data_IF_939275499291
#
_entry.id   IF_939275499291
#
_cell.length_a   1.000
_cell.length_b   1.000
_cell.length_c   1.000
_cell.angle_alpha   90.00
_cell.angle_beta   90.00
_cell.angle_gamma   90.00
#
_symmetry.space_group_name_H-M   'P 1'
#
loop_
_entity.id
_entity.type
_entity.pdbx_description
1 polymer ?
#
# COMPACT_ATOMS: atom_id res chain seq x y z
N UNK A 1 0.56 -7.95 6.59
CA UNK A 1 0.64 -6.62 7.40
C UNK A 1 1.13 -7.30 8.24
N UNK A 2 2.76 -7.37 8.75
CA UNK A 2 3.02 -8.08 9.93
C UNK A 2 3.07 -6.97 11.27
N UNK A 3 4.21 -6.11 10.73
CA UNK A 3 4.39 -5.14 11.90
C UNK A 3 2.92 -4.27 12.52
N UNK A 4 1.99 -3.69 11.56
CA UNK A 4 0.80 -3.37 11.93
C UNK A 4 0.17 -4.77 12.58
N UNK A 5 0.12 -6.07 12.57
CA UNK A 5 -0.73 -6.92 13.24
C UNK A 5 -0.10 -6.89 14.43
N UNK A 6 1.27 -6.77 14.67
CA UNK A 6 2.60 -6.93 15.73
C UNK A 6 2.25 -5.72 16.72
N UNK A 7 1.99 -4.61 16.40
CA UNK A 7 2.13 -3.90 16.96
C UNK A 7 0.69 -3.49 17.68
N UNK A 8 -0.61 -4.21 17.30
CA UNK A 8 -1.49 -4.38 17.93
C UNK A 8 -1.98 -5.60 19.03
N UNK A 9 -0.95 -6.69 18.71
CA UNK A 9 -0.62 -7.60 19.40
C UNK A 9 -0.03 -7.57 20.71
N UNK A 10 0.78 -6.20 20.28
CA UNK A 10 1.80 -5.71 21.83
C UNK A 10 0.93 -4.60 22.57
N UNK A 11 -0.54 -4.92 22.16
CA UNK A 11 -1.22 -3.68 22.87
C UNK A 11 -1.29 -2.22 22.43
N UNK A 12 -0.64 -2.17 21.30
CA UNK A 12 -0.21 -0.49 21.18
C UNK A 12 -1.26 -0.17 20.39
N UNK A 13 -2.23 0.69 20.89
CA UNK A 13 -2.76 1.39 19.98
C UNK A 13 -2.28 2.48 18.44
N UNK A 14 -2.81 2.16 17.50
CA UNK A 14 -2.35 2.39 16.50
C UNK A 14 -2.94 3.41 15.63
N UNK A 15 -2.94 4.07 14.53
CA UNK A 15 -4.09 5.15 13.57
C UNK A 15 -3.10 4.40 12.21
N UNK A 16 -3.93 3.65 11.38
CA UNK A 16 -3.44 3.29 10.29
C UNK A 16 -4.66 3.99 9.12
N UNK A 17 -3.82 4.63 8.22
CA UNK A 17 -4.09 4.87 6.97
C UNK A 17 -4.19 4.13 5.56
N UNK A 18 -4.92 3.42 5.10
CA UNK A 18 -4.91 2.39 3.37
C UNK A 18 -5.73 3.26 2.65
N UNK A 19 -4.50 2.61 1.19
CA UNK A 19 -4.70 3.59 0.11
C UNK A 19 -4.78 2.10 -0.81
N UNK A 20 -6.18 2.51 -1.53
CA UNK A 20 -6.71 1.12 -2.65
C UNK A 20 -6.22 1.55 -4.39
N UNK A 21 -5.20 2.40 -4.48
CA UNK A 21 -5.09 2.95 -5.41
C UNK A 21 -4.06 1.84 -5.98
N UNK A 22 -2.76 0.98 -5.41
CA UNK A 22 -1.70 0.58 -5.91
C UNK A 22 -2.26 -1.12 -5.86
N UNK A 23 -2.59 -1.46 -4.69
CA UNK A 23 -2.72 -2.64 -4.45
C UNK A 23 -4.19 -3.13 -5.37
N UNK A 24 -5.35 -2.54 -5.48
CA UNK A 24 -6.53 -2.82 -6.32
C UNK A 24 -6.69 -2.11 -7.99
N UNK A 25 -5.60 -1.36 -8.27
CA UNK A 25 -5.48 -0.56 -9.28
C UNK A 25 -6.50 0.52 -9.09
N UNK A 26 -7.23 1.08 -7.99
CA UNK A 26 -8.16 2.27 -8.24
C UNK A 26 -7.55 3.69 -8.11
N UNK A 27 -6.79 4.26 -8.92
CA UNK A 27 -5.73 5.71 -8.88
C UNK A 27 -6.49 6.37 -8.78
N UNK A 28 -7.60 6.66 -9.48
CA UNK A 28 -8.36 7.68 -9.98
C UNK A 28 -10.04 7.60 -8.98
N UNK A 29 -10.27 6.50 -8.72
CA UNK A 29 -11.77 6.24 -7.52
C UNK A 29 -11.08 6.57 -6.27
N UNK A 30 -9.94 7.38 -5.93
CA UNK A 30 -10.04 7.47 -4.72
C UNK A 30 -10.69 6.90 -3.70
N UNK A 31 -9.99 5.44 -3.50
CA UNK A 31 -10.52 4.82 -2.71
C UNK A 31 -9.62 4.23 -1.43
N UNK A 32 -9.61 4.55 -0.14
CA UNK A 32 -9.03 4.59 1.04
C UNK A 32 -9.72 4.59 2.17
N UNK A 33 -9.43 4.11 3.23
CA UNK A 33 -9.43 4.20 4.31
C UNK A 33 -8.63 4.51 5.72
N UNK A 34 -9.10 5.03 6.91
CA UNK A 34 -8.68 5.28 8.20
C UNK A 34 -9.11 4.63 9.22
N UNK A 35 -8.38 4.57 9.84
CA UNK A 35 -8.80 3.40 10.94
C UNK A 35 -7.44 3.77 12.47
N UNK A 36 -9.01 4.11 13.59
CA UNK A 36 -8.19 4.40 14.68
C UNK A 36 -8.11 2.99 15.78
N UNK A 37 -7.33 2.33 15.91
CA UNK A 37 -7.58 1.23 17.04
C UNK A 37 -7.63 1.91 18.46
N UNK A 38 -9.07 1.88 19.03
CA UNK A 38 -9.44 2.30 20.70
C UNK A 38 -9.15 1.08 21.19
N UNK A 39 -8.50 1.17 22.55
CA UNK A 39 -9.00 0.71 23.97
C UNK A 39 -10.16 -0.19 24.24
N UNK A 40 -11.54 0.19 23.62
CA UNK A 40 -12.68 0.13 24.07
C UNK A 40 -13.69 0.15 22.89
N UNK A 41 -14.71 -0.05 22.86
CA UNK A 41 -16.08 -0.17 21.82
C UNK A 41 -16.22 1.54 22.00
N UNK A 42 -16.00 2.47 23.77
CA UNK A 42 -16.85 3.45 23.57
C UNK A 42 -16.28 4.61 23.22
N UNK A 43 -14.97 4.21 23.60
CA UNK A 43 -14.03 4.85 22.67
C UNK A 43 -13.85 4.94 21.53
N UNK A 44 -13.80 3.85 20.97
CA UNK A 44 -14.24 4.01 19.34
C UNK A 44 -15.28 4.64 18.67
N UNK A 45 -16.84 4.47 19.42
CA UNK A 45 -17.50 5.27 19.16
C UNK A 45 -18.06 7.08 19.38
N UNK A 46 -16.94 7.32 20.33
CA UNK A 46 -16.48 8.96 20.60
C UNK A 46 -15.29 9.39 19.31
N UNK A 47 -14.15 8.42 19.13
CA UNK A 47 -13.60 9.25 18.05
C UNK A 47 -14.21 9.08 16.37
N UNK A 48 -15.17 7.90 16.54
CA UNK A 48 -15.83 7.99 14.90
C UNK A 48 -16.57 9.46 15.10
N UNK A 49 -17.16 9.80 16.07
CA UNK A 49 -18.32 10.87 15.95
C UNK A 49 -17.33 12.21 15.73
N UNK A 50 -16.20 12.15 16.32
CA UNK A 50 -15.24 13.80 15.84
C UNK A 50 -14.67 13.57 14.61
N UNK A 51 -14.35 12.32 14.18
CA UNK A 51 -13.62 12.23 12.89
C UNK A 51 -14.62 12.22 11.64
N UNK A 52 -16.14 12.34 11.98
CA UNK A 52 -17.46 12.50 10.89
C UNK A 52 -17.63 13.84 11.36
N UNK A 53 -17.10 14.65 12.09
CA UNK A 53 -17.20 15.96 12.63
C UNK A 53 -15.88 16.60 11.47
N UNK A 54 -14.84 16.62 11.74
CA UNK A 54 -13.62 16.71 11.14
C UNK A 54 -14.15 16.39 9.36
N UNK A 55 -14.33 15.15 8.54
CA UNK A 55 -14.88 14.47 7.42
C UNK A 55 -16.03 15.53 7.00
N UNK A 56 -17.13 15.91 7.36
CA UNK A 56 -17.68 16.79 7.01
C UNK A 56 -17.40 18.29 6.42
N UNK A 57 -17.19 19.24 6.83
CA UNK A 57 -16.55 20.41 6.09
C UNK A 57 -15.32 20.06 5.39
N UNK A 58 -14.34 19.11 5.08
CA UNK A 58 -13.83 18.58 3.97
C UNK A 58 -14.28 18.66 2.81
N UNK A 59 -15.24 17.55 2.49
CA UNK A 59 -15.49 17.13 1.62
C UNK A 59 -17.11 16.30 1.99
N UNK A 60 -17.20 16.79 2.99
CA UNK A 60 -18.86 16.45 3.54
C UNK A 60 -19.13 14.57 3.42
N UNK A 61 -18.87 13.97 2.26
CA UNK A 61 -19.01 12.47 2.68
C UNK A 61 -18.23 12.09 1.15
N UNK A 62 -17.30 10.64 1.63
CA UNK A 62 -16.51 9.92 0.49
C UNK A 62 -16.96 9.55 -0.90
N UNK A 63 -16.12 9.35 -1.62
CA UNK A 63 -16.93 8.66 -2.92
C UNK A 63 -17.17 7.25 -2.93
N UNK A 64 -18.54 7.03 -3.31
CA UNK A 64 -18.89 5.56 -3.28
C UNK A 64 -18.46 4.76 -4.09
N UNK A 65 -18.11 5.00 -5.40
CA UNK A 65 -17.71 4.08 -6.53
C UNK A 65 -16.71 2.88 -6.13
N UNK A 66 -15.28 3.60 -5.88
CA UNK A 66 -14.20 2.96 -5.65
C UNK A 66 -14.48 1.49 -4.60
N UNK A 67 -15.12 2.44 -3.55
CA UNK A 67 -15.15 1.51 -1.90
C UNK A 67 -16.41 -0.12 -2.25
N UNK A 68 -16.97 0.84 -2.99
CA UNK A 68 -18.07 -0.60 -3.83
C UNK A 68 -17.55 -1.76 -4.74
N UNK A 69 -15.92 -1.00 -5.02
CA UNK A 69 -15.33 -2.11 -6.09
C UNK A 69 -14.96 -3.01 -5.08
N UNK A 70 -13.83 -1.91 -3.90
CA UNK A 70 -12.87 -2.59 -3.39
C UNK A 70 -13.77 -3.40 -2.52
N UNK A 71 -14.97 -3.30 -2.04
CA UNK A 71 -16.20 -4.29 -1.21
C UNK A 71 -16.40 -5.33 -1.81
N UNK A 72 -16.77 -5.30 -3.13
CA UNK A 72 -17.38 -6.56 -3.95
C UNK A 72 -16.34 -7.49 -3.95
N UNK A 73 -14.77 -7.17 -4.56
CA UNK A 73 -13.82 -7.81 -4.46
C UNK A 73 -13.99 -8.67 -3.01
N UNK A 74 -13.53 -7.94 -1.91
CA UNK A 74 -12.85 -8.12 -1.12
C UNK A 74 -13.72 -9.08 -0.10
N UNK A 75 -15.36 -9.27 -0.25
CA UNK A 75 -16.61 -10.22 0.33
C UNK A 75 -16.88 -10.61 -0.71
N UNK A 76 -16.37 -11.05 -1.87
CA UNK A 76 -16.56 -11.94 -3.10
C UNK A 76 -15.68 -13.29 -3.00
N UNK A 77 -15.87 -14.49 -2.35
CA UNK A 77 -14.52 -15.53 -2.60
C UNK A 77 -13.73 -15.33 -3.65
N UNK A 78 -14.27 -15.73 -5.14
CA UNK A 78 -13.71 -16.01 -5.77
C UNK A 78 -12.87 -14.85 -6.82
N UNK A 79 -13.64 -13.47 -6.39
CA UNK A 79 -13.26 -11.70 -7.14
C UNK A 79 -11.80 -11.67 -5.82
N UNK A 80 -11.96 -12.05 -4.48
CA UNK A 80 -11.00 -11.86 -3.71
C UNK A 80 -9.83 -12.90 -4.12
N UNK A 81 -9.93 -14.09 -4.26
CA UNK A 81 -9.40 -15.24 -4.80
C UNK A 81 -8.52 -14.62 -5.96
N UNK A 82 -8.72 -14.17 -6.74
CA UNK A 82 -8.34 -13.69 -8.23
C UNK A 82 -7.77 -12.23 -8.15
N UNK A 83 -8.19 -11.72 -7.16
CA UNK A 83 -7.46 -9.80 -6.91
C UNK A 83 -5.88 -10.66 -6.22
N UNK A 84 -6.00 -11.75 -5.30
CA UNK A 84 -4.72 -12.05 -4.28
C UNK A 84 -4.08 -12.44 -5.50
N UNK A 85 -4.05 -13.25 -6.25
CA UNK A 85 -3.42 -14.24 -7.52
C UNK A 85 -2.82 -12.71 -8.12
N UNK A 86 -3.64 -11.21 -8.82
CA UNK A 86 -3.15 -10.60 -9.72
C UNK A 86 -2.35 -9.82 -8.90
N UNK A 87 -2.38 -9.58 -7.58
CA UNK A 87 -1.65 -8.81 -6.86
C UNK A 87 -0.38 -9.37 -6.92
N UNK A 88 0.08 -10.33 -6.65
CA UNK A 88 0.88 -11.46 -6.79
C UNK A 88 1.59 -11.46 -7.65
N UNK A 89 0.81 -11.02 -8.79
CA UNK A 89 1.76 -11.70 -10.08
C UNK A 89 2.05 -9.69 -10.52
N UNK A 90 1.59 -8.88 -10.22
CA UNK A 90 2.19 -7.56 -10.28
C UNK A 90 3.85 -7.44 -9.53
N UNK A 91 3.84 -8.07 -8.06
CA UNK A 91 4.80 -8.06 -7.06
C UNK A 91 5.86 -9.33 -7.45
N UNK A 92 5.45 -10.03 -8.59
CA UNK A 92 6.41 -11.33 -9.10
C UNK A 92 7.63 -10.13 -10.33
N UNK A 93 6.53 -9.66 -11.10
CA UNK A 93 7.10 -9.20 -11.95
C UNK A 93 8.10 -7.59 -11.95
N UNK A 94 7.87 -7.05 -10.49
CA UNK A 94 8.84 -5.85 -10.22
C UNK A 94 10.10 -6.50 -9.81
N UNK A 95 9.79 -7.77 -8.92
CA UNK A 95 10.87 -8.51 -8.89
C UNK A 95 11.90 -9.12 -9.35
N UNK A 96 11.13 -9.43 -10.31
CA UNK A 96 11.60 -9.78 -11.81
C UNK A 96 12.65 -8.85 -12.08
N UNK A 97 11.83 -7.43 -12.30
CA UNK A 97 12.70 -6.26 -13.64
C UNK A 97 13.66 -6.13 -12.24
N UNK A 98 13.94 -6.26 -10.98
CA UNK A 98 14.77 -5.49 -10.17
C UNK A 98 16.06 -6.80 -10.13
N UNK A 99 15.79 -8.03 -10.65
CA UNK A 99 17.17 -8.99 -10.64
C UNK A 99 17.65 -8.96 -12.31
N UNK A 100 16.68 -8.48 -12.96
CA UNK A 100 17.07 -8.74 -14.58
C UNK A 100 17.80 -7.02 -14.91
N UNK A 101 17.19 -5.92 -14.13
CA UNK A 101 18.33 -4.88 -14.17
C UNK A 101 19.58 -5.03 -13.57
N UNK A 102 19.83 -5.24 -11.96
CA UNK A 102 21.17 -5.83 -11.22
C UNK A 102 21.96 -7.14 -12.32
N UNK A 103 21.48 -7.90 -12.85
CA UNK A 103 22.23 -8.77 -14.22
C UNK A 103 22.85 -8.22 -15.15
N UNK A 104 21.67 -6.94 -15.56
CA UNK A 104 22.22 -6.58 -16.71
C UNK A 104 23.48 -5.56 -16.89
N UNK A 105 23.25 -4.66 -15.57
CA UNK A 105 24.72 -3.58 -14.99
C UNK A 105 25.97 -4.55 -15.21
N UNK A 106 25.61 -5.25 -14.36
CA UNK A 106 27.01 -6.21 -14.01
C UNK A 106 27.49 -6.63 -15.66
N UNK A 107 26.79 -7.56 -16.62
CA UNK A 107 27.20 -7.79 -17.70
C UNK A 107 27.45 -6.67 -18.60
N UNK A 108 27.06 -5.57 -18.49
CA UNK A 108 28.08 -3.78 -19.02
C UNK A 108 28.80 -3.58 -18.56
N UNK A 109 29.47 -3.91 -17.67
CA UNK A 109 30.70 -4.20 -16.63
C UNK A 109 30.82 -3.02 -15.44
N UNK A 110 29.67 -2.76 -15.35
CA UNK A 110 29.13 -1.64 -13.64
C UNK A 110 30.74 -2.40 -13.07
N UNK A 111 30.97 -1.60 -12.35
CA UNK A 111 32.16 -1.98 -11.08
C UNK A 111 31.10 -1.56 -10.02
N UNK A 112 30.02 -1.18 -9.89
CA UNK A 112 29.62 -0.40 -8.84
C UNK A 112 28.66 -1.89 -8.21
N UNK A 113 28.45 -1.43 -7.02
CA UNK A 113 27.40 -2.36 -5.80
C UNK A 113 26.30 -2.45 -6.18
N UNK A 114 25.35 -2.85 -6.98
CA UNK A 114 23.85 -2.64 -7.18
C UNK A 114 22.67 -3.75 -6.15
N UNK A 115 22.90 -4.40 -5.26
CA UNK A 115 22.44 -5.32 -4.33
C UNK A 115 21.06 -4.10 -3.86
N UNK A 116 21.51 -3.38 -3.31
CA UNK A 116 20.18 -2.26 -3.31
C UNK A 116 19.25 -1.93 -3.99
N UNK A 117 19.17 -2.89 -5.71
CA UNK A 117 17.97 -2.81 -6.30
C UNK A 117 17.18 -4.26 -6.31
N UNK A 118 17.74 -5.28 -5.88
CA UNK A 118 17.41 -6.32 -5.30
C UNK A 118 17.02 -6.58 -3.54
N UNK A 119 17.81 -5.90 -2.60
CA UNK A 119 17.22 -6.00 -1.51
C UNK A 119 15.85 -4.78 -0.94
N UNK A 120 15.93 -3.72 -2.09
CA UNK A 120 14.62 -3.24 -1.65
C UNK A 120 13.02 -3.69 -2.29
N UNK A 121 11.88 -3.37 -1.36
CA UNK A 121 11.15 -3.79 -1.47
C UNK A 121 10.00 -3.23 -1.90
N UNK A 122 9.39 -3.27 -2.74
CA UNK A 122 7.76 -2.48 -3.29
C UNK A 122 8.20 -1.87 -5.18
N UNK A 123 7.46 -1.06 -5.41
CA UNK A 123 8.17 -0.23 -6.89
C UNK A 123 8.98 0.64 -7.06
N UNK A 124 9.38 1.51 -6.23
CA UNK A 124 10.29 2.49 -5.87
C UNK A 124 11.70 2.03 -5.88
N UNK A 125 12.41 2.39 -6.41
CA UNK A 125 14.39 2.07 -6.17
C UNK A 125 14.59 3.64 -5.65
N UNK A 126 15.46 3.76 -4.75
CA UNK A 126 16.61 5.11 -4.35
C UNK A 126 17.65 4.25 -5.17
N UNK A 127 17.91 4.25 -6.13
CA UNK A 127 19.17 4.21 -7.52
C UNK A 127 20.32 4.83 -6.98
N UNK A 128 20.63 5.18 -6.23
CA UNK A 128 21.04 6.08 -5.59
C UNK A 128 22.04 6.99 -6.84
N UNK A 129 21.78 7.49 -7.55
CA UNK A 129 22.14 8.31 -8.77
C UNK A 129 21.54 9.58 -8.28
N UNK A 130 22.74 10.22 -8.55
CA UNK A 130 22.92 11.84 -8.25
C UNK A 130 22.03 12.99 -9.31
N UNK A 131 22.20 14.03 -8.30
CA UNK A 131 20.98 14.67 -9.40
C UNK A 131 21.43 14.80 -11.21
N UNK A 132 23.09 15.04 -11.15
CA UNK A 132 23.39 15.45 -12.76
C UNK A 132 23.87 13.69 -13.41
N UNK A 133 23.63 13.07 -13.28
CA UNK A 133 22.90 11.56 -13.70
C UNK A 133 21.60 10.97 -14.35
N UNK A 134 20.59 11.99 -13.56
CA UNK A 134 19.14 11.71 -13.75
C UNK A 134 18.49 12.90 -14.78
N UNK A 135 19.09 14.56 -14.42
CA UNK A 135 18.59 15.19 -15.29
C UNK A 135 19.14 15.10 -16.80
#
# INVERSE_FOLDING_TARGET
>A
AWAVRYFIEQGINIVLSQSFAKNMGLYGERAGAFTVICSDPDEAKRVESQLKILIRPMYSNPPVNGARIASMILNTPDLRKEWLTEVKGMADRIISMRTQLVSNLKKEGSSHNWQHITDQIGMFCFTGLKPEQVE
#
